data_IF_665406233280
#
_entry.id   IF_665406233280
#
_cell.length_a   1.000
_cell.length_b   1.000
_cell.length_c   1.000
_cell.angle_alpha   90.00
_cell.angle_beta   90.00
_cell.angle_gamma   90.00
#
_symmetry.space_group_name_H-M   'P 1'
#
loop_
_entity.id
_entity.type
_entity.pdbx_description
1 polymer ?
#
# COMPACT_ATOMS: atom_id res chain seq x y z
N UNK A 1 -24.24 61.73 -43.65
CA UNK A 1 -25.95 61.38 -43.18
C UNK A 1 -25.23 60.63 -41.83
N UNK A 2 -26.18 61.91 -40.86
CA UNK A 2 -26.33 61.61 -39.34
C UNK A 2 -25.59 60.86 -38.22
N UNK A 3 -25.09 62.02 -37.57
CA UNK A 3 -25.01 62.16 -36.21
C UNK A 3 -24.79 61.24 -34.79
N UNK A 4 -23.38 61.68 -34.56
CA UNK A 4 -23.78 62.33 -33.03
C UNK A 4 -24.75 62.07 -32.11
N UNK A 5 -23.83 61.89 -30.74
CA UNK A 5 -22.97 62.91 -30.06
C UNK A 5 -22.42 62.65 -28.64
N UNK A 6 -21.41 62.91 -28.16
CA UNK A 6 -20.66 62.76 -26.82
C UNK A 6 -22.01 63.05 -25.87
N UNK A 7 -21.24 62.29 -24.65
CA UNK A 7 -21.52 62.42 -23.27
C UNK A 7 -20.61 61.84 -22.01
N UNK A 8 -19.74 62.34 -21.49
CA UNK A 8 -19.50 62.74 -19.85
C UNK A 8 -19.17 61.34 -18.96
N UNK A 9 -18.00 61.03 -18.81
CA UNK A 9 -17.49 60.70 -17.57
C UNK A 9 -17.74 61.30 -16.34
N UNK A 10 -18.26 60.65 -15.37
CA UNK A 10 -16.80 60.22 -14.48
C UNK A 10 -16.87 58.79 -13.36
N UNK A 11 -15.62 58.70 -12.73
CA UNK A 11 -14.77 57.74 -12.33
C UNK A 11 -15.39 57.30 -11.02
N UNK A 12 -15.31 56.05 -10.90
CA UNK A 12 -15.58 55.04 -9.83
C UNK A 12 -13.97 54.26 -9.10
N UNK A 13 -13.62 55.17 -8.29
CA UNK A 13 -12.66 54.73 -7.38
C UNK A 13 -12.68 53.05 -6.69
N UNK A 14 -12.14 51.78 -7.32
CA UNK A 14 -12.04 50.71 -6.37
C UNK A 14 -11.24 51.00 -5.10
N UNK A 15 -11.61 51.54 -4.46
CA UNK A 15 -11.63 51.04 -2.55
C UNK A 15 -11.34 50.07 -2.43
N UNK A 16 -10.00 49.92 -1.91
CA UNK A 16 -9.57 48.18 -1.34
C UNK A 16 -10.46 48.01 -0.06
N UNK A 17 -10.76 47.07 0.30
CA UNK A 17 -11.82 46.37 1.65
C UNK A 17 -10.40 46.63 3.06
N UNK A 18 -11.14 47.82 3.24
CA UNK A 18 -10.16 48.01 5.12
C UNK A 18 -10.60 46.93 5.55
N UNK A 19 -9.04 46.08 6.20
CA UNK A 19 -8.82 45.13 7.56
C UNK A 19 -9.96 46.49 8.48
N UNK A 20 -10.63 45.60 8.80
CA UNK A 20 -11.41 45.99 10.67
C UNK A 20 -11.18 44.57 11.17
N UNK A 21 -10.64 44.78 12.52
CA UNK A 21 -10.89 44.12 13.65
C UNK A 21 -12.04 44.44 14.36
N UNK A 22 -11.92 43.24 15.58
CA UNK A 22 -13.34 43.38 15.80
C UNK A 22 -13.69 42.02 16.56
N UNK A 23 -12.37 41.18 17.38
CA UNK A 23 -12.35 40.20 18.52
C UNK A 23 -12.85 41.14 19.51
N UNK A 24 -14.03 40.94 20.11
CA UNK A 24 -14.46 41.42 21.36
C UNK A 24 -14.40 40.82 22.51
N UNK A 25 -14.18 41.30 23.90
CA UNK A 25 -13.67 40.82 25.35
C UNK A 25 -14.24 39.38 25.09
N UNK A 26 -15.80 39.40 24.47
CA UNK A 26 -16.34 37.95 24.95
C UNK A 26 -16.20 36.70 24.38
N UNK A 27 -15.31 36.67 23.62
CA UNK A 27 -15.08 35.71 22.82
C UNK A 27 -14.27 34.97 23.16
N UNK A 28 -12.88 35.64 23.73
CA UNK A 28 -11.71 35.23 24.37
C UNK A 28 -12.04 35.13 25.91
N UNK A 29 -12.77 35.41 26.67
CA UNK A 29 -13.57 34.79 27.99
C UNK A 29 -13.97 33.21 27.40
N UNK A 30 -14.86 32.97 26.56
CA UNK A 30 -15.55 31.92 26.42
C UNK A 30 -14.61 30.78 25.99
N UNK A 31 -13.26 30.91 25.56
CA UNK A 31 -12.27 30.13 24.99
C UNK A 31 -11.59 29.56 26.21
N UNK A 32 -11.29 30.90 27.55
CA UNK A 32 -10.43 30.68 28.26
C UNK A 32 -11.36 29.52 29.41
N UNK A 33 -12.77 29.84 29.42
CA UNK A 33 -13.38 29.36 30.31
C UNK A 33 -13.86 27.77 30.32
N UNK A 34 -13.88 27.55 28.44
CA UNK A 34 -13.69 26.28 28.20
C UNK A 34 -12.28 25.22 28.20
N UNK A 35 -11.56 25.95 28.41
CA UNK A 35 -10.13 25.62 28.73
C UNK A 35 -9.86 24.91 29.85
N UNK A 36 -10.21 26.08 30.57
CA UNK A 36 -10.50 25.97 32.23
C UNK A 36 -10.99 24.51 32.88
N UNK A 37 -12.66 24.67 31.94
CA UNK A 37 -13.09 23.19 32.37
C UNK A 37 -12.92 21.94 31.91
N UNK A 38 -12.27 21.88 30.49
CA UNK A 38 -11.66 20.52 29.93
C UNK A 38 -10.22 20.54 30.94
N UNK A 39 -9.31 21.32 31.56
CA UNK A 39 -8.59 21.01 32.52
C UNK A 39 -8.83 20.40 33.53
N UNK A 40 -9.99 20.89 34.25
CA UNK A 40 -10.48 20.37 35.79
C UNK A 40 -11.38 19.20 35.30
N UNK A 41 -11.74 18.95 34.30
CA UNK A 41 -12.46 17.40 34.12
C UNK A 41 -11.54 16.53 33.83
N UNK A 42 -10.03 16.69 33.26
CA UNK A 42 -9.00 15.83 32.79
C UNK A 42 -8.32 15.49 34.40
N UNK A 43 -7.67 16.80 35.01
CA UNK A 43 -7.88 16.79 36.90
C UNK A 43 -8.47 15.31 37.73
N UNK A 44 -9.55 15.59 37.14
CA UNK A 44 -10.51 15.05 38.24
C UNK A 44 -10.70 13.34 37.57
N UNK A 45 -10.54 13.29 36.86
CA UNK A 45 -10.46 11.69 36.05
C UNK A 45 -9.02 10.71 36.34
N UNK A 46 -8.15 11.93 36.65
CA UNK A 46 -6.88 11.47 37.13
C UNK A 46 -6.86 11.21 38.54
N UNK A 47 -7.43 11.75 39.50
CA UNK A 47 -7.49 11.72 41.04
C UNK A 47 -8.56 10.65 41.09
N UNK A 48 -9.82 10.09 40.28
CA UNK A 48 -10.33 9.04 40.47
C UNK A 48 -9.96 8.25 40.10
N UNK A 49 -9.26 7.86 39.30
CA UNK A 49 -7.97 6.85 38.03
C UNK A 49 -7.35 6.58 39.22
N UNK A 50 -6.53 7.47 40.15
CA UNK A 50 -5.16 7.04 41.20
C UNK A 50 -6.29 6.38 42.89
N UNK A 51 -7.87 6.40 42.34
CA UNK A 51 -8.10 5.75 44.04
C UNK A 51 -8.75 4.83 43.57
N UNK A 52 -8.51 3.84 42.71
CA UNK A 52 -9.00 2.43 42.53
C UNK A 52 -7.44 1.59 42.35
N UNK A 53 -6.77 1.45 42.95
CA UNK A 53 -5.37 1.20 42.89
C UNK A 53 -4.41 1.66 44.30
N UNK A 54 -5.15 0.84 45.35
CA UNK A 54 -4.77 1.02 46.61
C UNK A 54 -4.12 0.02 47.38
N UNK A 55 -2.86 -0.14 46.80
CA UNK A 55 -2.07 -1.02 47.67
C UNK A 55 -1.39 -0.84 48.91
N UNK A 56 -1.58 -0.93 50.11
CA UNK A 56 -0.47 -0.65 51.20
C UNK A 56 -0.78 -1.50 52.45
N UNK A 57 0.02 -1.53 53.50
CA UNK A 57 0.53 -2.45 54.27
C UNK A 57 -0.27 -2.78 55.75
N UNK A 58 -0.18 -3.80 55.98
CA UNK A 58 -0.17 -4.54 57.42
C UNK A 58 -0.59 -6.06 57.75
N UNK A 59 0.51 -5.67 58.47
CA UNK A 59 0.00 -6.93 60.03
C UNK A 59 -0.08 -8.18 59.92
N UNK A 60 0.63 -9.24 60.42
CA UNK A 60 0.38 -10.52 61.03
C UNK A 60 -0.18 -10.59 62.23
N UNK A 61 -1.25 -11.38 62.43
CA UNK A 61 -1.74 -12.47 63.30
C UNK A 61 -1.80 -13.75 62.95
N UNK A 62 -1.28 -14.61 63.89
CA UNK A 62 -1.33 -16.01 63.61
C UNK A 62 -2.65 -16.64 65.04
N UNK A 63 -3.30 -17.53 64.46
CA UNK A 63 -3.64 -18.55 65.37
C UNK A 63 -4.35 -19.86 64.55
N UNK A 64 -3.56 -20.79 64.83
CA UNK A 64 -4.43 -22.32 65.19
C UNK A 64 -4.89 -23.08 64.21
N UNK A 65 -4.74 -24.39 64.02
CA UNK A 65 -4.65 -25.17 63.21
C UNK A 65 -5.90 -26.15 64.05
N UNK A 66 -6.69 -26.91 63.62
CA UNK A 66 -6.68 -28.60 63.31
C UNK A 66 -6.53 -28.86 62.57
N UNK A 67 -5.66 -29.97 61.83
CA UNK A 67 -5.28 -31.56 61.04
C UNK A 67 -6.65 -31.38 59.83
N UNK A 68 -6.26 -31.64 58.63
CA UNK A 68 -6.73 -32.77 57.69
C UNK A 68 -5.89 -32.98 56.68
N UNK A 69 -5.09 -33.68 57.10
CA UNK A 69 -5.46 -34.66 55.31
C UNK A 69 -4.13 -34.19 54.10
N UNK A 70 -2.90 -35.03 53.92
CA UNK A 70 -1.99 -34.75 52.65
C UNK A 70 -2.65 -34.34 51.13
N UNK A 71 -1.93 -33.15 50.75
CA UNK A 71 -2.28 -32.54 49.10
C UNK A 71 -1.66 -33.40 48.31
N UNK A 72 -2.62 -33.60 47.39
CA UNK A 72 -2.11 -34.23 45.91
C UNK A 72 -1.54 -32.84 45.39
N UNK A 73 -0.51 -32.44 44.75
CA UNK A 73 0.55 -31.26 44.15
C UNK A 73 -0.22 -31.38 42.78
N UNK A 74 -1.73 -31.02 42.17
CA UNK A 74 -1.76 -30.28 41.09
C UNK A 74 -0.85 -29.63 40.33
N UNK A 75 -0.19 -29.71 38.87
CA UNK A 75 0.20 -29.61 38.22
C UNK A 75 0.44 -28.18 38.05
N UNK A 76 1.14 -26.91 37.77
CA UNK A 76 0.79 -25.44 37.63
C UNK A 76 -0.34 -25.59 36.24
N UNK A 77 -0.82 -24.71 36.36
CA UNK A 77 -1.39 -24.04 35.11
C UNK A 77 -1.12 -23.70 33.74
N UNK A 78 -1.20 -24.29 32.68
CA UNK A 78 -0.21 -24.27 31.59
C UNK A 78 -0.40 -22.60 31.48
N UNK A 79 0.95 -21.94 31.05
CA UNK A 79 1.37 -20.89 30.66
C UNK A 79 -0.12 -20.10 29.46
N UNK A 80 0.05 -18.52 29.91
CA UNK A 80 -1.31 -18.31 28.67
C UNK A 80 -0.54 -18.12 27.10
N UNK A 81 -1.43 -18.43 26.41
CA UNK A 81 -0.82 -18.77 25.02
C UNK A 81 -0.43 -17.42 25.12
N UNK A 82 1.12 -17.28 23.93
CA UNK A 82 1.24 -15.63 23.56
C UNK A 82 0.36 -15.53 22.56
N UNK A 83 0.81 -13.99 22.65
CA UNK A 83 -0.17 -12.93 21.42
C UNK A 83 0.08 -13.46 20.28
N UNK A 84 -0.30 -14.08 19.03
CA UNK A 84 -0.02 -14.18 17.97
C UNK A 84 -0.88 -14.65 17.30
N UNK A 85 -1.52 -14.91 15.96
CA UNK A 85 -2.63 -15.74 15.43
C UNK A 85 -1.72 -17.02 15.28
N UNK A 86 -2.57 -17.81 15.89
CA UNK A 86 -2.23 -19.27 15.70
C UNK A 86 -2.86 -19.77 14.43
N UNK A 87 -2.26 -20.12 13.33
CA UNK A 87 -2.59 -20.39 12.13
C UNK A 87 -3.76 -21.76 12.15
N UNK A 88 -4.72 -21.07 12.26
CA UNK A 88 -5.86 -22.47 12.39
C UNK A 88 -6.48 -22.89 11.09
N UNK A 89 -5.83 -22.53 9.71
CA UNK A 89 -6.26 -22.76 8.59
C UNK A 89 -6.55 -24.33 8.61
N UNK A 90 -6.11 -25.11 8.93
CA UNK A 90 -6.24 -26.95 8.88
C UNK A 90 -7.38 -26.80 9.78
N UNK A 91 -8.34 -25.89 10.79
CA UNK A 91 -9.40 -26.18 10.97
C UNK A 91 -10.43 -26.04 9.95
N UNK A 92 -10.21 -24.51 9.65
CA UNK A 92 -11.12 -23.96 8.53
C UNK A 92 -10.90 -25.25 7.39
N UNK A 93 -10.14 -25.63 6.60
CA UNK A 93 -9.88 -26.54 5.75
C UNK A 93 -10.52 -27.86 6.38
N UNK A 94 -10.58 -28.35 7.56
CA UNK A 94 -11.07 -29.50 7.88
C UNK A 94 -13.26 -29.27 7.81
N UNK A 95 -13.25 -28.15 7.93
CA UNK A 95 -14.73 -27.44 7.99
C UNK A 95 -15.27 -27.53 6.34
N UNK A 96 -14.45 -26.81 5.70
CA UNK A 96 -14.71 -26.83 4.10
C UNK A 96 -14.64 -27.98 3.71
N UNK A 97 -13.73 -28.72 4.13
CA UNK A 97 -13.43 -30.30 2.89
C UNK A 97 -15.05 -31.03 2.79
N UNK A 98 -15.42 -30.67 3.06
CA UNK A 98 -17.31 -31.72 2.71
C UNK A 98 -17.83 -30.88 1.54
N UNK A 99 -18.01 -29.68 2.02
CA UNK A 99 -18.44 -28.81 1.00
C UNK A 99 -17.71 -28.68 -0.56
N UNK A 100 -16.08 -28.66 -0.25
CA UNK A 100 -14.85 -28.78 -1.34
C UNK A 100 -15.61 -30.21 -2.06
N UNK A 101 -15.85 -31.60 -1.57
CA UNK A 101 -16.03 -32.44 -2.27
C UNK A 101 -17.11 -32.76 -2.93
N UNK A 102 -17.92 -32.19 -2.15
CA UNK A 102 -19.36 -32.05 -2.97
C UNK A 102 -19.53 -31.27 -4.08
N UNK A 103 -18.72 -30.07 -4.15
CA UNK A 103 -18.64 -29.18 -5.57
C UNK A 103 -18.12 -29.79 -6.31
N UNK A 104 -16.85 -30.69 -5.75
CA UNK A 104 -16.14 -31.75 -7.15
C UNK A 104 -16.53 -32.83 -7.76
N UNK A 105 -17.86 -33.46 -6.80
CA UNK A 105 -18.73 -34.32 -7.64
C UNK A 105 -19.76 -33.78 -8.09
N UNK A 106 -20.16 -32.94 -7.99
CA UNK A 106 -21.34 -31.80 -8.61
C UNK A 106 -20.96 -31.90 -10.23
N UNK A 107 -19.64 -31.09 -10.31
CA UNK A 107 -18.97 -31.14 -11.34
C UNK A 107 -18.53 -32.13 -12.11
N UNK A 108 -18.22 -33.31 -11.70
CA UNK A 108 -18.17 -34.59 -12.33
C UNK A 108 -19.24 -35.73 -13.19
N UNK A 109 -20.39 -34.81 -11.72
CA UNK A 109 -21.84 -35.33 -12.42
C UNK A 109 -22.40 -34.55 -13.40
N UNK A 110 -21.88 -33.43 -13.51
CA UNK A 110 -22.58 -32.45 -14.86
C UNK A 110 -21.98 -32.12 -16.05
N UNK A 111 -21.11 -33.11 -16.17
CA UNK A 111 -19.89 -33.56 -17.21
C UNK A 111 -20.85 -34.28 -18.25
N UNK A 112 -21.87 -35.28 -17.42
CA UNK A 112 -22.47 -35.62 -18.37
C UNK A 112 -24.21 -35.14 -19.03
N UNK A 113 -24.37 -34.39 -19.06
CA UNK A 113 -25.70 -34.05 -19.16
C UNK A 113 -25.30 -32.41 -19.66
N UNK A 114 -25.94 -32.88 -21.19
CA UNK A 114 -26.17 -31.40 -22.13
C UNK A 114 -27.50 -30.67 -21.58
N UNK A 115 -27.29 -29.32 -21.32
CA UNK A 115 -28.22 -28.51 -21.85
C UNK A 115 -29.51 -28.25 -20.48
N UNK A 116 -28.78 -27.27 -19.53
CA UNK A 116 -30.03 -26.19 -19.33
C UNK A 116 -29.44 -25.40 -17.78
N UNK A 117 -28.90 -25.95 -17.28
CA UNK A 117 -28.22 -25.46 -15.64
C UNK A 117 -27.14 -24.79 -15.58
N UNK A 118 -27.29 -24.22 -16.78
CA UNK A 118 -25.60 -22.85 -17.01
C UNK A 118 -25.37 -21.90 -15.59
N UNK A 119 -26.30 -22.14 -14.38
CA UNK A 119 -25.80 -20.71 -14.15
C UNK A 119 -25.64 -21.32 -12.40
N UNK A 120 -24.88 -22.45 -12.17
CA UNK A 120 -23.85 -22.63 -10.96
C UNK A 120 -22.62 -23.53 -11.13
N UNK A 121 -22.00 -22.42 -12.30
CA UNK A 121 -20.69 -22.49 -12.60
C UNK A 121 -19.90 -21.73 -11.37
N UNK A 122 -19.03 -22.73 -10.55
CA UNK A 122 -18.14 -22.63 -9.24
C UNK A 122 -18.09 -21.27 -9.46
N UNK A 123 -18.47 -20.06 -8.73
CA UNK A 123 -17.76 -18.57 -8.91
C UNK A 123 -16.26 -19.18 -8.32
N UNK A 124 -15.40 -20.04 -7.74
CA UNK A 124 -14.01 -19.82 -7.26
C UNK A 124 -12.83 -20.53 -8.21
N UNK A 125 -13.79 -20.42 -9.29
CA UNK A 125 -12.75 -20.55 -10.30
C UNK A 125 -12.93 -20.31 -12.17
N UNK A 126 -14.07 -19.44 -11.96
CA UNK A 126 -13.98 -18.82 -13.41
C UNK A 126 -13.46 -17.79 -13.30
N UNK A 127 -12.30 -17.88 -14.16
CA UNK A 127 -12.15 -16.45 -14.71
C UNK A 127 -13.11 -15.75 -15.58
N UNK A 128 -13.41 -14.96 -15.48
CA UNK A 128 -14.76 -13.69 -15.99
C UNK A 128 -14.25 -13.58 -17.81
N UNK A 129 -12.58 -14.02 -17.90
CA UNK A 129 -12.37 -14.69 -19.39
C UNK A 129 -12.40 -15.66 -20.02
N UNK A 130 -13.13 -15.82 -20.69
CA UNK A 130 -12.81 -16.91 -21.68
C UNK A 130 -11.60 -17.20 -21.97
N UNK A 131 -10.87 -17.93 -21.41
CA UNK A 131 -9.64 -18.50 -21.79
C UNK A 131 -9.42 -19.46 -23.09
N UNK A 132 -9.15 -18.85 -24.05
CA UNK A 132 -8.91 -19.16 -25.52
C UNK A 132 -8.06 -20.72 -25.39
N UNK A 133 -7.89 -21.21 -24.15
CA UNK A 133 -6.74 -22.56 -24.12
C UNK A 133 -5.45 -21.90 -23.90
N UNK A 134 -5.03 -20.83 -24.49
CA UNK A 134 -3.83 -20.25 -24.18
C UNK A 134 -3.22 -20.16 -22.77
N UNK A 135 -1.80 -20.68 -22.96
CA UNK A 135 -1.49 -20.10 -21.18
C UNK A 135 -1.50 -18.36 -21.13
N UNK A 136 -1.77 -18.17 -19.69
CA UNK A 136 -1.71 -16.71 -19.26
C UNK A 136 0.06 -16.13 -19.87
N UNK A 137 0.75 -15.67 -20.94
CA UNK A 137 1.32 -14.96 -21.02
C UNK A 137 1.63 -13.53 -20.42
N UNK A 138 3.01 -13.36 -19.92
CA UNK A 138 3.51 -11.64 -19.51
C UNK A 138 3.53 -10.88 -20.72
N UNK A 139 2.53 -10.07 -20.65
CA UNK A 139 2.90 -8.53 -21.50
C UNK A 139 3.66 -8.22 -21.67
N UNK A 140 4.60 -9.27 -21.90
CA UNK A 140 6.10 -8.02 -22.18
C UNK A 140 6.50 -8.07 -23.29
N UNK A 141 5.51 -8.59 -24.74
CA UNK A 141 6.37 -8.54 -25.92
C UNK A 141 6.47 -7.32 -27.18
N UNK A 142 7.47 -7.38 -27.19
CA UNK A 142 7.85 -6.20 -28.71
C UNK A 142 7.28 -4.77 -28.73
N UNK A 143 6.74 -4.36 -27.93
CA UNK A 143 6.40 -2.23 -28.11
C UNK A 143 7.15 -1.93 -27.47
N UNK A 144 8.26 -2.49 -26.74
CA UNK A 144 9.15 -1.68 -25.90
C UNK A 144 9.50 -0.81 -27.10
N UNK A 145 9.87 0.41 -27.10
CA UNK A 145 10.93 1.03 -27.93
C UNK A 145 11.96 1.21 -27.47
N UNK A 146 13.21 0.49 -27.53
CA UNK A 146 14.47 0.47 -27.44
C UNK A 146 15.17 2.05 -28.54
N UNK A 147 15.91 3.31 -27.27
CA UNK A 147 16.41 3.96 -27.82
C UNK A 147 17.43 4.71 -27.04
N UNK A 148 18.44 5.33 -27.70
CA UNK A 148 19.34 6.42 -26.68
C UNK A 148 17.88 7.38 -25.55
N UNK A 149 18.60 6.76 -24.58
CA UNK A 149 17.52 8.02 -23.17
C UNK A 149 18.21 9.54 -24.02
N UNK A 150 17.34 10.52 -24.06
CA UNK A 150 17.70 11.90 -24.64
C UNK A 150 18.18 12.55 -23.18
N UNK A 151 18.71 13.72 -23.29
CA UNK A 151 19.35 14.02 -21.66
C UNK A 151 18.06 14.78 -21.17
N UNK A 152 17.85 14.21 -19.79
CA UNK A 152 16.85 14.18 -18.41
C UNK A 152 16.37 15.22 -18.05
N UNK A 153 15.21 15.50 -18.41
CA UNK A 153 14.05 16.77 -17.43
C UNK A 153 14.55 16.94 -16.25
N UNK A 154 14.90 16.29 -15.25
CA UNK A 154 15.41 16.24 -13.75
C UNK A 154 15.10 15.19 -13.13
N UNK A 155 14.65 15.13 -11.67
CA UNK A 155 14.42 14.10 -10.98
C UNK A 155 13.46 13.93 -10.54
N UNK A 156 12.33 12.49 -10.81
CA UNK A 156 11.43 12.53 -10.52
C UNK A 156 11.66 11.36 -8.93
N UNK A 157 11.24 12.26 -7.61
CA UNK A 157 10.67 11.31 -6.37
C UNK A 157 9.81 10.73 -5.93
N UNK A 158 9.47 9.64 -5.61
CA UNK A 158 7.45 9.04 -5.13
C UNK A 158 7.99 8.42 -4.04
N UNK A 159 7.03 8.46 -3.37
CA UNK A 159 7.08 7.69 -2.40
C UNK A 159 5.32 6.82 -2.34
N UNK A 160 5.78 5.44 -2.81
CA UNK A 160 4.41 4.07 -2.52
C UNK A 160 3.99 4.23 -1.69
N UNK A 161 2.39 3.86 -1.16
CA UNK A 161 1.88 3.71 0.13
C UNK A 161 1.06 2.16 -0.64
N UNK A 162 0.35 2.19 0.77
CA UNK A 162 -0.28 0.99 0.89
C UNK A 162 0.27 -0.43 0.71
N UNK A 163 -0.50 -1.65 0.92
CA UNK A 163 -0.07 -2.52 1.05
C UNK A 163 1.28 -2.81 -0.57
N UNK A 164 1.81 -4.50 -0.31
CA UNK A 164 2.81 -4.67 -1.17
C UNK A 164 2.52 -4.86 -2.66
N UNK A 165 1.52 -5.30 -2.97
CA UNK A 165 0.67 -5.62 -3.81
C UNK A 165 0.32 -4.07 -4.67
N UNK A 166 0.02 -3.29 -3.73
CA UNK A 166 -0.55 -1.84 -4.35
C UNK A 166 1.07 -1.05 -4.38
N UNK A 167 1.85 -0.96 -3.48
CA UNK A 167 3.25 -0.46 -3.91
C UNK A 167 4.37 -0.90 -4.90
N UNK A 168 3.64 -2.04 -5.61
CA UNK A 168 4.18 -2.75 -6.61
C UNK A 168 3.38 -2.14 -8.21
N UNK A 169 2.33 -1.86 -7.93
CA UNK A 169 1.59 -1.46 -8.98
C UNK A 169 1.99 0.18 -9.41
N UNK A 170 2.33 0.64 -7.95
CA UNK A 170 2.83 2.18 -7.84
C UNK A 170 4.03 2.42 -7.88
N UNK A 171 4.40 1.44 -8.27
CA UNK A 171 6.29 1.32 -8.83
C UNK A 171 5.83 1.26 -10.22
N UNK A 172 5.50 0.48 -10.83
CA UNK A 172 5.18 0.51 -12.67
C UNK A 172 4.69 1.81 -13.07
N UNK A 173 3.63 2.55 -12.11
CA UNK A 173 3.03 3.73 -12.46
C UNK A 173 4.30 5.12 -12.51
N UNK A 174 5.81 5.26 -11.43
CA UNK A 174 6.20 5.62 -11.38
C UNK A 174 7.08 6.07 -12.20
N UNK A 175 7.75 4.30 -13.03
CA UNK A 175 8.59 4.03 -13.83
C UNK A 175 8.10 5.12 -15.53
N UNK A 176 6.85 4.28 -15.32
CA UNK A 176 6.00 4.86 -16.76
C UNK A 176 5.69 6.61 -16.39
N UNK A 177 5.41 7.44 -15.10
CA UNK A 177 5.57 8.84 -15.73
C UNK A 177 6.63 9.12 -15.37
N UNK A 178 8.01 8.36 -14.92
CA UNK A 178 9.14 9.00 -15.23
C UNK A 178 9.44 9.19 -16.97
N UNK A 179 9.18 7.82 -17.52
CA UNK A 179 9.49 7.87 -19.15
C UNK A 179 8.69 9.29 -19.62
N UNK A 180 7.32 9.00 -19.22
CA UNK A 180 6.30 10.23 -20.06
C UNK A 180 7.08 11.44 -19.30
N UNK A 181 7.70 11.86 -18.78
CA UNK A 181 8.62 13.00 -18.35
C UNK A 181 9.83 13.00 -18.48
N UNK A 182 10.61 12.59 -19.01
CA UNK A 182 12.23 11.68 -19.62
C UNK A 182 12.56 12.57 -18.81
N UNK A 183 12.29 11.85 -17.22
CA UNK A 183 12.56 12.14 -15.97
C UNK A 183 13.70 11.00 -15.67
N UNK A 184 14.65 11.47 -14.30
CA UNK A 184 15.74 9.84 -14.15
C UNK A 184 15.05 9.80 -12.47
N UNK A 185 13.97 8.61 -12.56
CA UNK A 185 13.45 8.14 -11.56
C UNK A 185 14.59 7.87 -10.49
N UNK A 186 14.41 8.46 -8.56
CA UNK A 186 14.94 7.95 -8.03
C UNK A 186 14.60 6.68 -7.20
N UNK A 187 15.11 6.28 -6.59
CA UNK A 187 14.51 4.67 -6.50
C UNK A 187 13.18 5.05 -5.35
N UNK A 188 12.29 4.59 -5.57
CA UNK A 188 11.28 4.90 -4.71
C UNK A 188 11.33 4.39 -3.32
N UNK A 189 10.68 5.45 -2.54
CA UNK A 189 10.72 4.95 -1.30
C UNK A 189 9.33 4.05 -0.88
N UNK A 190 8.98 3.66 0.54
CA UNK A 190 8.27 3.27 0.84
C UNK A 190 7.34 4.12 1.99
N UNK A 191 6.38 4.07 2.14
CA UNK A 191 5.40 4.70 3.26
C UNK A 191 5.68 4.33 4.52
N UNK A 192 5.65 4.19 5.42
CA UNK A 192 5.50 3.87 6.81
C UNK A 192 4.50 3.18 6.90
N UNK A 193 3.57 1.38 6.39
CA UNK A 193 2.72 0.89 6.85
C UNK A 193 2.50 0.59 8.41
N UNK A 194 1.17 1.69 8.66
CA UNK A 194 0.34 1.64 10.20
C UNK A 194 -0.18 0.49 10.24
N UNK A 195 -0.48 -0.43 9.94
CA UNK A 195 -1.20 -1.64 9.54
C UNK A 195 0.05 -2.96 10.01
N UNK A 196 0.84 -3.27 9.10
CA UNK A 196 2.16 -3.85 8.93
C UNK A 196 3.31 -3.90 10.06
N UNK A 197 3.37 -2.09 10.48
CA UNK A 197 4.15 -1.77 10.88
C UNK A 197 5.75 -1.80 10.27
N UNK A 198 5.32 -1.91 8.74
CA UNK A 198 6.79 -2.71 8.15
C UNK A 198 7.67 -1.33 7.78
N UNK A 199 8.95 -1.48 8.27
CA UNK A 199 9.91 0.10 7.80
C UNK A 199 10.88 -1.07 6.69
N UNK A 200 10.40 -1.48 5.94
CA UNK A 200 11.15 -2.25 4.78
C UNK A 200 11.22 -1.19 3.66
N UNK A 201 12.83 -0.54 3.30
CA UNK A 201 12.86 -0.07 2.48
C UNK A 201 12.78 -0.80 0.50
N UNK A 202 12.84 -0.19 -0.28
CA UNK A 202 12.82 -0.83 -1.45
C UNK A 202 13.73 -1.87 -1.34
N UNK A 203 14.96 -1.94 -1.31
CA UNK A 203 16.72 -2.75 -1.15
C UNK A 203 15.94 -3.99 -0.64
N UNK A 204 15.04 -3.88 0.64
CA UNK A 204 15.10 -5.31 1.35
C UNK A 204 14.09 -6.16 0.82
N UNK A 205 13.46 -5.36 -0.14
CA UNK A 205 11.83 -6.29 -0.80
C UNK A 205 12.56 -7.00 -2.24
N UNK A 206 13.23 -5.72 -3.49
CA UNK A 206 13.15 -5.71 -4.74
C UNK A 206 14.72 -5.65 -4.57
N UNK A 207 15.18 -6.50 -5.47
CA UNK A 207 16.93 -6.20 -6.02
C UNK A 207 17.04 -5.18 -6.99
N UNK A 208 17.79 -4.10 -5.99
CA UNK A 208 17.96 -2.39 -6.66
C UNK A 208 18.43 -2.77 -8.13
N UNK A 209 19.83 -3.39 -8.15
CA UNK A 209 20.80 -3.34 -9.11
C UNK A 209 19.48 -4.12 -10.41
N UNK A 210 19.24 -4.89 -10.21
CA UNK A 210 18.11 -5.70 -11.22
C UNK A 210 17.52 -4.76 -11.62
N UNK A 211 16.75 -3.57 -10.92
CA UNK A 211 15.68 -3.31 -11.41
C UNK A 211 16.01 -1.84 -12.01
N UNK A 212 17.72 -1.58 -11.55
CA UNK A 212 18.58 -0.55 -12.37
C UNK A 212 18.79 -0.88 -13.89
N UNK A 213 19.16 -2.32 -13.93
CA UNK A 213 19.90 -2.63 -15.40
C UNK A 213 18.61 -3.23 -16.28
N UNK A 214 17.69 -3.90 -15.35
CA UNK A 214 16.26 -3.97 -16.72
C UNK A 214 16.07 -3.08 -16.71
N UNK A 215 15.88 -1.66 -16.66
CA UNK A 215 15.32 -0.44 -17.05
C UNK A 215 16.16 0.47 -17.94
N UNK A 216 17.53 0.44 -17.99
CA UNK A 216 18.28 0.94 -18.64
C UNK A 216 18.31 1.76 -19.54
N UNK A 217 17.70 0.74 -20.68
CA UNK A 217 17.13 1.53 -22.00
C UNK A 217 15.49 2.09 -21.97
N UNK A 218 15.20 1.95 -21.04
CA UNK A 218 14.07 2.88 -21.31
C UNK A 218 13.23 4.12 -20.08
N UNK A 219 13.84 4.11 -18.92
CA UNK A 219 14.24 5.26 -18.10
C UNK A 219 15.75 4.80 -16.70
N UNK A 220 15.90 5.75 -16.74
CA UNK A 220 17.40 5.94 -16.53
C UNK A 220 16.82 6.29 -14.75
N UNK A 221 17.46 4.86 -14.00
CA UNK A 221 17.31 5.11 -12.73
C UNK A 221 18.30 5.43 -11.35
N UNK A 222 18.18 6.04 -10.32
CA UNK A 222 19.19 6.48 -9.58
C UNK A 222 19.28 5.74 -7.90
N UNK A 223 20.28 5.08 -7.30
CA UNK A 223 19.47 4.88 -5.98
C UNK A 223 19.41 6.45 -4.63
N UNK A 224 19.88 7.52 -4.69
CA UNK A 224 19.69 8.37 -4.62
C UNK A 224 19.69 9.86 -5.26
N UNK A 225 19.34 10.34 -4.87
CA UNK A 225 19.35 11.99 -5.51
C UNK A 225 20.48 12.28 -5.61
N UNK A 226 21.49 12.71 -6.46
CA UNK A 226 22.66 13.47 -6.18
C UNK A 226 23.04 14.73 -5.51
N UNK A 227 24.00 14.82 -4.41
CA UNK A 227 24.44 15.49 -3.62
C UNK A 227 24.41 17.26 -4.18
N UNK A 228 24.68 17.46 -5.75
CA UNK A 228 24.67 19.08 -6.21
C UNK A 228 22.93 19.52 -6.10
N UNK A 229 22.42 18.37 -6.21
CA UNK A 229 20.53 18.68 -6.34
C UNK A 229 19.75 19.07 -5.01
N UNK A 230 20.72 17.65 -3.67
CA UNK A 230 20.48 18.05 -2.44
C UNK A 230 20.45 19.66 -2.02
N UNK A 231 22.10 20.34 -2.34
CA UNK A 231 22.36 20.83 -1.85
C UNK A 231 21.71 22.27 -2.27
N UNK A 232 21.17 22.59 -3.23
CA UNK A 232 19.81 23.36 -3.77
C UNK A 232 18.79 23.61 -2.76
N UNK A 233 18.86 22.22 -1.56
CA UNK A 233 17.24 22.29 -0.88
C UNK A 233 18.43 22.34 0.13
N UNK A 234 19.10 22.87 0.61
CA UNK A 234 20.18 22.21 1.97
C UNK A 234 20.16 21.35 2.76
N UNK A 235 20.75 19.92 1.64
CA UNK A 235 19.90 18.29 1.53
C UNK A 235 18.87 18.05 2.83
N UNK A 236 17.56 19.00 2.45
CA UNK A 236 16.70 18.49 3.09
C UNK A 236 15.70 18.49 1.98
N UNK A 237 15.28 16.65 2.17
CA UNK A 237 14.58 16.61 1.48
C UNK A 237 12.38 17.16 1.14
N UNK A 238 12.43 17.67 2.82
CA UNK A 238 11.30 17.97 3.09
C UNK A 238 11.20 19.36 2.04
N UNK A 239 11.95 20.06 1.77
CA UNK A 239 11.92 21.45 1.32
C UNK A 239 12.08 21.24 -0.60
N UNK A 240 12.13 19.95 -0.76
CA UNK A 240 11.78 19.81 -1.90
C UNK A 240 9.93 19.76 -1.99
N UNK A 241 9.63 20.48 -3.38
CA UNK A 241 8.52 21.00 -3.11
C UNK A 241 7.39 19.43 -3.70
N UNK A 242 6.39 19.09 -2.68
CA UNK A 242 6.01 18.13 -3.02
C UNK A 242 4.41 18.17 -3.96
N UNK A 243 4.55 17.73 -5.10
CA UNK A 243 3.22 18.26 -6.24
C UNK A 243 1.99 16.83 -5.97
N UNK A 244 0.86 17.72 -5.54
CA UNK A 244 -0.23 16.70 -4.98
C UNK A 244 -0.83 16.58 -6.80
N UNK A 245 -0.90 15.19 -6.89
CA UNK A 245 -1.70 14.04 -8.48
C UNK A 245 -3.05 13.69 -8.08
N UNK A 246 -4.03 13.97 -9.02
CA UNK A 246 -5.06 13.24 -8.28
C UNK A 246 -5.20 11.84 -8.91
N UNK A 247 -5.59 10.75 -8.02
CA UNK A 247 -5.88 9.77 -8.43
C UNK A 247 -5.77 9.22 -10.19
N UNK A 248 -5.48 8.52 -10.59
CA UNK A 248 -5.55 8.21 -12.24
C UNK A 248 -5.88 9.39 -12.80
N UNK A 249 -4.86 10.25 -12.92
CA UNK A 249 -4.67 11.28 -13.33
C UNK A 249 -3.86 10.91 -14.99
N UNK A 250 -4.22 11.75 -15.53
CA UNK A 250 -3.75 11.54 -17.52
C UNK A 250 -2.57 11.74 -17.37
N UNK A 251 -2.26 10.88 -18.68
CA UNK A 251 -0.52 10.89 -19.13
C UNK A 251 -0.54 13.05 -19.32
N UNK A 252 -1.22 13.65 -19.96
CA UNK A 252 -1.59 15.21 -19.97
C UNK A 252 -1.07 15.85 -19.33
N UNK A 253 -1.61 15.21 -17.70
CA UNK A 253 -1.62 15.69 -16.77
C UNK A 253 -0.56 16.20 -16.28
N UNK A 254 0.30 15.21 -16.55
CA UNK A 254 1.98 15.36 -16.28
C UNK A 254 2.44 16.38 -16.89
N UNK A 255 2.27 16.29 -18.10
CA UNK A 255 2.89 16.98 -18.94
C UNK A 255 2.87 18.75 -18.97
N UNK A 256 1.57 18.72 -18.55
CA UNK A 256 1.00 20.24 -18.62
C UNK A 256 1.48 20.71 -17.30
N UNK A 257 1.15 19.30 -15.90
CA UNK A 257 1.40 19.88 -14.42
C UNK A 257 2.94 19.95 -13.97
N UNK A 258 3.34 18.49 -14.21
CA UNK A 258 4.35 18.15 -13.35
C UNK A 258 5.78 18.48 -13.88
N UNK A 259 5.87 18.23 -15.73
CA UNK A 259 6.92 18.83 -15.98
C UNK A 259 7.06 20.21 -15.97
N UNK A 260 6.23 20.95 -16.24
CA UNK A 260 6.96 22.51 -16.08
C UNK A 260 7.55 23.21 -14.95
N UNK A 261 7.11 22.06 -13.55
CA UNK A 261 7.67 22.80 -12.35
C UNK A 261 9.43 21.28 -12.00
N UNK A 262 9.51 20.37 -12.72
CA UNK A 262 10.38 19.31 -12.91
C UNK A 262 11.57 20.27 -13.58
N UNK A 263 11.34 21.03 -14.79
CA UNK A 263 12.06 21.74 -15.33
C UNK A 263 12.43 23.27 -14.55
N UNK A 264 11.56 23.80 -13.82
CA UNK A 264 12.07 24.82 -12.85
C UNK A 264 12.96 24.36 -11.54
N UNK A 265 12.54 23.40 -11.12
CA UNK A 265 13.45 22.81 -10.16
C UNK A 265 14.37 21.87 -10.33
N UNK A 266 14.35 21.62 -11.17
CA UNK A 266 15.07 19.65 -11.57
C UNK A 266 14.80 18.27 -11.14
N UNK A 267 14.43 19.18 -9.67
CA UNK A 267 13.62 18.14 -9.13
C UNK A 267 12.49 18.51 -8.51
N UNK A 268 11.39 17.04 -8.45
CA UNK A 268 9.72 17.14 -8.13
C UNK A 268 9.75 15.90 -7.11
N UNK A 269 8.64 16.09 -5.83
CA UNK A 269 8.75 14.71 -5.19
C UNK A 269 7.06 14.68 -5.44
N UNK A 270 6.82 13.78 -5.31
CA UNK A 270 5.09 13.27 -5.46
C UNK A 270 4.74 11.96 -4.51
N UNK A 271 4.33 12.40 -2.91
CA UNK A 271 3.61 11.63 -2.31
C UNK A 271 2.99 12.34 -1.98
N UNK A 272 1.46 11.09 -1.10
CA UNK A 272 1.29 9.83 -1.49
C UNK A 272 1.50 9.31 -3.01
N UNK A 273 2.22 8.73 -3.85
CA UNK A 273 1.82 7.41 -5.00
C UNK A 273 1.27 6.77 -4.80
N UNK A 274 0.28 6.35 -4.78
CA UNK A 274 -0.85 5.39 -5.07
C UNK A 274 -1.46 5.89 -6.20
N UNK A 275 -2.18 4.68 -7.09
CA UNK A 275 -3.27 4.96 -8.52
C UNK A 275 -2.82 6.52 -8.66
N UNK A 276 -1.66 6.68 -9.25
CA UNK A 276 -1.75 8.37 -9.67
C UNK A 276 -1.78 8.57 -10.81
N UNK A 277 -1.66 7.54 -11.33
CA UNK A 277 -1.30 7.25 -13.37
C UNK A 277 -2.46 6.55 -13.83
N UNK A 278 -3.31 7.15 -14.74
CA UNK A 278 -4.33 6.31 -15.43
C UNK A 278 -4.52 5.43 -15.79
N UNK A 279 -5.24 3.90 -15.71
CA UNK A 279 -5.08 3.02 -16.64
C UNK A 279 -5.20 2.96 -18.08
N UNK A 280 -5.68 3.88 -18.49
CA UNK A 280 -5.69 4.33 -20.93
C UNK A 280 -4.44 5.22 -20.27
N UNK A 281 -3.24 5.03 -21.14
CA UNK A 281 -2.14 4.94 -21.90
C UNK A 281 -1.10 4.46 -22.89
N UNK A 282 -0.79 5.23 -23.63
CA UNK A 282 -0.55 4.45 -24.88
C UNK A 282 0.38 3.36 -24.57
N UNK A 283 0.37 2.52 -25.50
CA UNK A 283 1.02 1.19 -25.82
C UNK A 283 2.25 0.91 -25.28
N UNK A 284 3.22 1.76 -25.46
CA UNK A 284 4.42 1.61 -25.33
C UNK A 284 4.17 1.38 -23.68
N UNK A 285 3.88 2.81 -23.25
CA UNK A 285 3.49 2.96 -22.07
C UNK A 285 2.94 1.71 -21.34
N UNK A 286 2.09 1.26 -21.25
CA UNK A 286 1.84 -0.03 -20.74
C UNK A 286 2.69 -1.60 -21.21
N UNK A 287 3.26 -1.26 -22.07
CA UNK A 287 4.34 -2.77 -22.10
C UNK A 287 5.82 -2.29 -20.95
N UNK A 288 5.92 -0.91 -20.87
CA UNK A 288 6.82 -0.38 -20.14
C UNK A 288 6.29 -1.08 -18.19
N UNK A 289 5.21 -0.95 -17.76
CA UNK A 289 4.60 -0.87 -16.71
C UNK A 289 4.63 -2.32 -16.66
N UNK A 290 4.29 -3.08 -17.72
CA UNK A 290 4.61 -4.68 -17.73
C UNK A 290 5.38 -5.24 -17.91
N UNK A 291 6.85 -4.94 -17.87
CA UNK A 291 7.87 -5.02 -18.06
C UNK A 291 8.86 -5.04 -16.12
N UNK A 292 8.26 -3.69 -16.11
CA UNK A 292 8.34 -3.23 -14.42
C UNK A 292 7.68 -4.21 -13.76
N UNK A 293 6.61 -4.46 -13.93
CA UNK A 293 5.92 -5.68 -12.75
C UNK A 293 6.30 -7.02 -12.95
N UNK A 294 6.72 -7.51 -13.94
CA UNK A 294 6.77 -8.93 -14.61
C UNK A 294 8.52 -9.40 -14.51
N UNK A 295 9.70 -8.21 -14.93
CA UNK A 295 10.94 -8.29 -14.94
C UNK A 295 11.63 -7.82 -13.88
N UNK A 296 11.24 -6.36 -13.59
CA UNK A 296 12.41 -5.16 -13.28
C UNK A 296 12.07 -5.53 -11.65
N UNK A 297 11.07 -5.47 -11.18
CA UNK A 297 10.12 -5.74 -9.77
C UNK A 297 10.83 -7.71 -9.63
N UNK A 298 12.23 -7.50 -9.35
CA UNK A 298 12.68 -8.92 -8.89
C UNK A 298 13.02 -8.90 -7.17
N UNK A 299 12.22 -9.50 -6.65
CA UNK A 299 12.33 -10.06 -5.46
C UNK A 299 13.86 -9.90 -5.09
N UNK A 300 14.39 -9.28 -3.68
CA UNK A 300 15.62 -9.39 -3.01
C UNK A 300 15.95 -10.80 -2.98
N UNK A 301 17.69 -11.24 -2.76
CA UNK A 301 17.98 -12.44 -3.07
C UNK A 301 17.65 -12.87 -1.75
N UNK A 302 17.78 -12.83 -0.58
CA UNK A 302 17.61 -13.64 0.51
C UNK A 302 15.80 -13.80 0.37
N UNK A 303 15.09 -13.40 -0.16
CA UNK A 303 13.55 -13.89 -0.37
C UNK A 303 13.61 -14.72 -1.14
N UNK A 304 13.95 -14.93 -2.65
CA UNK A 304 14.59 -15.68 -3.29
C UNK A 304 14.98 -16.98 -2.99
N UNK A 305 16.44 -17.00 -2.28
CA UNK A 305 16.77 -18.04 -1.65
C UNK A 305 16.05 -19.00 -1.10
N UNK A 306 15.10 -18.11 -0.01
CA UNK A 306 13.92 -18.78 1.10
C UNK A 306 13.12 -19.26 0.50
N UNK A 307 12.40 -18.59 -0.75
CA UNK A 307 11.30 -19.16 -1.57
C UNK A 307 11.89 -20.40 -2.70
N UNK A 308 12.96 -20.64 -3.11
CA UNK A 308 13.90 -21.35 -3.71
C UNK A 308 13.51 -22.43 -3.01
N UNK A 309 14.42 -22.53 -1.60
CA UNK A 309 14.62 -23.38 -0.38
C UNK A 309 13.08 -23.93 -0.01
N UNK A 310 12.29 -23.21 0.26
CA UNK A 310 10.79 -23.44 0.13
C UNK A 310 10.20 -24.28 -0.63
N UNK A 311 9.73 -24.61 -1.62
CA UNK A 311 10.01 -24.87 -3.03
C UNK A 311 10.28 -26.32 -3.48
N UNK A 312 11.92 -26.41 -3.32
CA UNK A 312 12.45 -27.28 -3.17
C UNK A 312 11.68 -28.90 -2.03
N UNK A 313 11.63 -28.23 -0.83
CA UNK A 313 11.31 -28.79 0.38
C UNK A 313 10.16 -29.48 -0.02
N UNK A 314 9.17 -28.65 -0.83
CA UNK A 314 7.74 -29.04 -0.90
C UNK A 314 7.78 -30.37 -2.00
N UNK A 315 8.96 -29.93 -3.14
CA UNK A 315 8.97 -31.10 -4.13
C UNK A 315 9.40 -32.39 -3.41
N UNK A 316 10.44 -32.24 -2.64
CA UNK A 316 11.06 -33.42 -1.95
C UNK A 316 10.02 -33.85 -1.14
N UNK A 317 9.27 -33.28 -0.46
CA UNK A 317 8.20 -33.95 0.39
C UNK A 317 7.30 -34.52 -0.40
N UNK A 318 6.66 -33.96 -1.27
CA UNK A 318 5.87 -34.38 -2.69
C UNK A 318 5.94 -36.03 -3.45
N UNK A 319 7.00 -36.52 -2.98
CA UNK A 319 7.68 -37.59 -3.49
C UNK A 319 6.30 -38.84 -4.10
N UNK A 320 5.16 -38.73 -3.43
CA UNK A 320 3.95 -39.72 -3.58
C UNK A 320 3.51 -39.37 -5.36
N UNK A 321 3.87 -38.00 -5.45
CA UNK A 321 2.86 -37.24 -6.78
C UNK A 321 3.93 -36.67 -7.52
N UNK A 322 5.28 -37.33 -7.42
CA UNK A 322 5.75 -37.78 -8.39
C UNK A 322 7.00 -36.15 -8.10
N UNK A 323 6.98 -35.05 -7.14
CA UNK A 323 7.58 -33.71 -6.67
C UNK A 323 6.18 -32.72 -7.38
N UNK A 324 4.86 -33.38 -7.81
CA UNK A 324 3.78 -32.13 -8.00
C UNK A 324 3.07 -31.90 -6.71
N UNK A 325 2.98 -30.13 -6.32
CA UNK A 325 2.62 -29.38 -5.69
C UNK A 325 1.54 -28.77 -5.58
N UNK A 326 0.88 -28.10 -4.87
CA UNK A 326 -0.81 -26.92 -5.39
C UNK A 326 -0.70 -26.15 -4.41
N UNK A 327 -0.12 -24.79 -4.81
CA UNK A 327 -0.21 -23.66 -3.58
C UNK A 327 -1.67 -23.05 -3.89
N UNK A 328 -2.38 -22.46 -3.27
CA UNK A 328 -3.32 -21.77 -2.77
C UNK A 328 -3.34 -20.72 -1.56
N UNK A 329 -3.54 -19.51 -2.63
CA UNK A 329 -2.96 -17.87 -1.86
C UNK A 329 -4.28 -17.54 -1.29
N UNK A 330 -5.09 -17.62 -0.12
CA UNK A 330 -5.76 -17.38 0.27
C UNK A 330 -6.04 -16.16 1.02
N UNK A 331 -7.34 -15.40 1.15
CA UNK A 331 -7.29 -13.52 1.11
C UNK A 331 -8.58 -13.71 1.94
N UNK A 332 -8.27 -13.44 3.09
CA UNK A 332 -9.72 -13.52 4.49
C UNK A 332 -9.63 -11.49 4.42
N UNK A 333 -11.06 -11.13 4.39
CA UNK A 333 -10.96 -10.00 5.10
C UNK A 333 -12.15 -9.78 5.87
N UNK A 334 -11.76 -9.02 6.97
CA UNK A 334 -13.13 -9.17 8.07
C UNK A 334 -13.95 -8.85 8.46
N UNK A 335 -15.51 -9.63 8.48
CA UNK A 335 -15.78 -10.72 8.91
C UNK A 335 -16.07 -11.58 7.89
N UNK A 336 -15.20 -12.61 7.07
CA UNK A 336 -15.31 -13.57 6.61
C UNK A 336 -16.59 -13.53 5.47
N UNK A 337 -16.71 -12.25 4.55
CA UNK A 337 -17.49 -12.53 3.60
C UNK A 337 -16.67 -12.62 1.86
N UNK A 338 -15.43 -12.32 1.81
CA UNK A 338 -14.79 -12.44 0.90
C UNK A 338 -13.73 -13.46 1.03
N UNK A 339 -13.45 -14.54 0.45
CA UNK A 339 -12.10 -15.15 0.38
C UNK A 339 -12.10 -14.74 -1.08
N UNK A 340 -10.55 -14.30 -1.24
CA UNK A 340 -9.99 -14.13 -2.75
C UNK A 340 -9.22 -15.56 -2.58
N UNK A 341 -8.97 -16.64 -3.40
CA UNK A 341 -8.88 -17.36 -3.57
C UNK A 341 -7.91 -17.83 -4.92
N UNK A 342 -6.42 -18.34 -5.00
CA UNK A 342 -5.57 -17.94 -6.22
C UNK A 342 -4.93 -19.34 -5.79
N UNK A 343 -5.05 -20.15 -7.21
CA UNK A 343 -4.48 -21.45 -7.01
C UNK A 343 -3.17 -21.32 -7.69
N UNK A 344 -2.60 -21.92 -7.85
CA UNK A 344 -1.39 -21.64 -9.06
C UNK A 344 -0.18 -23.42 -8.57
#
# INVERSE_FOLDING_TARGET
>A
MSLAASMRKPAAAWRRPGARGGGGPRRRGVVVLLLALAYAAGTLMFLLAGRLSGGGPGVEVASSSPLQRPRRHAAPPPSPPQPGSVYRSHLVFERLWPSMRDDATLVASASSLSSSASWRRSMLMTSQYQNSGEPWMPCVNSRLIRSELPPSNGYLMIEANGGLNQQRLSICDAVAVASLLNAILVIPTFHLNSVWRDASKFGDIFDEDHFIETLREHVRVVKKLPEDVLLRFNHNISSIPNMRTKAYSSPNHYVQKVLPKLLELGVVRIAPFSNRLAQSVPSNIQALRCLVNYHALRFAEPIRNLAEDLVGRMMKKSYLTGGNYVSVHLRFEEPFRAVHMTVA
#
